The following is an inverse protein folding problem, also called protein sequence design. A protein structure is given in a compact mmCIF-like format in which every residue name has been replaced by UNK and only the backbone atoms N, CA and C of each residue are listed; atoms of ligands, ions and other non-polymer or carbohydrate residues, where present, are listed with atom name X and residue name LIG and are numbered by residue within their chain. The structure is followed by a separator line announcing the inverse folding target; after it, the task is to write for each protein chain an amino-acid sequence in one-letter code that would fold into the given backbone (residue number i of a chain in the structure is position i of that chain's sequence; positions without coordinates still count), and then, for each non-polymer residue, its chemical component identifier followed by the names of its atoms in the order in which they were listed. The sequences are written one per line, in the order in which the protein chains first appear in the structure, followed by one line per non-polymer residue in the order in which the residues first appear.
data_IF_184823137401
#
_entry.id   IF_184823137401
#
_cell.length_a   1.000
_cell.length_b   1.000
_cell.length_c   1.000
_cell.angle_alpha   90.00
_cell.angle_beta   90.00
_cell.angle_gamma   90.00
#
_symmetry.space_group_name_H-M   'P 1'
#
loop_
_entity.id
_entity.type
_entity.pdbx_description
1 polymer ?
#
# COMPACT_ATOMS: atom_id res chain seq x y z
N UNK A 1 0.46 13.24 -11.30
CA UNK A 1 0.85 12.68 -12.79
C UNK A 1 -0.73 13.08 -13.83
N UNK A 2 -0.88 13.57 -15.20
CA UNK A 2 -2.21 13.50 -15.61
C UNK A 2 -1.68 12.88 -17.04
N UNK A 3 -2.46 11.70 -17.60
CA UNK A 3 -2.98 11.51 -18.83
C UNK A 3 -3.50 12.13 -19.62
N UNK A 4 -2.99 12.93 -21.13
CA UNK A 4 -3.75 13.46 -22.21
C UNK A 4 -3.95 12.56 -23.44
N UNK A 5 -5.42 12.34 -23.47
CA UNK A 5 -6.00 11.88 -25.21
C UNK A 5 -6.97 12.44 -25.94
N UNK A 6 -6.86 12.99 -26.80
CA UNK A 6 -7.88 13.28 -28.14
C UNK A 6 -8.25 14.48 -26.78
N UNK A 7 -7.54 15.96 -26.32
CA UNK A 7 -7.69 17.12 -26.02
C UNK A 7 -8.70 16.58 -24.43
N UNK A 8 -8.57 15.20 -23.71
CA UNK A 8 -9.32 15.05 -22.49
C UNK A 8 -8.31 14.35 -21.77
N UNK A 9 -8.00 14.68 -20.18
CA UNK A 9 -7.52 14.34 -18.94
C UNK A 9 -7.89 13.67 -18.33
N UNK A 10 -6.74 12.64 -17.98
CA UNK A 10 -7.29 11.47 -16.78
C UNK A 10 -6.06 11.66 -15.89
N UNK A 11 -6.24 11.61 -14.44
CA UNK A 11 -5.49 11.29 -13.11
C UNK A 11 -4.61 9.70 -13.57
N UNK A 12 -3.39 9.67 -13.76
CA UNK A 12 -2.60 8.31 -13.88
C UNK A 12 -1.91 7.85 -12.10
N UNK A 13 -2.25 6.47 -12.17
CA UNK A 13 -2.18 5.68 -10.99
C UNK A 13 -0.47 5.94 -10.89
N UNK A 14 -0.12 6.47 -9.87
CA UNK A 14 1.01 6.83 -9.43
C UNK A 14 2.09 5.48 -9.49
N UNK A 15 1.37 4.27 -8.95
CA UNK A 15 1.88 3.12 -8.67
C UNK A 15 1.97 2.13 -9.57
N UNK A 16 0.65 1.83 -10.25
CA UNK A 16 1.04 0.37 -11.03
C UNK A 16 0.77 -0.96 -11.11
N UNK A 17 1.52 -1.17 -9.66
CA UNK A 17 1.90 -2.24 -9.30
C UNK A 17 0.88 -3.69 -9.08
N UNK A 18 -0.42 -3.13 -8.74
CA UNK A 18 -1.49 -4.01 -8.46
C UNK A 18 -1.77 -4.49 -10.20
N UNK A 19 -2.18 -6.07 -9.49
CA UNK A 19 -2.69 -6.40 -10.96
C UNK A 19 -4.04 -6.33 -11.20
N UNK A 20 -4.50 -5.30 -10.22
CA UNK A 20 -6.00 -5.22 -10.35
C UNK A 20 -5.82 -3.44 -10.84
N UNK A 21 -4.78 -2.65 -10.85
CA UNK A 21 -4.81 -1.01 -10.79
C UNK A 21 -5.57 -1.07 -12.23
N UNK A 22 -6.29 -0.01 -12.31
CA UNK A 22 -6.83 1.01 -13.36
C UNK A 22 -6.01 1.52 -14.32
N UNK A 23 -4.80 1.75 -14.14
CA UNK A 23 -3.61 2.44 -14.59
C UNK A 23 -3.99 3.99 -14.66
N UNK A 24 -5.19 4.47 -14.52
CA UNK A 24 -5.84 6.01 -14.80
C UNK A 24 -7.18 5.97 -14.35
N UNK A 25 -7.91 7.36 -14.06
CA UNK A 25 -8.63 7.11 -13.51
C UNK A 25 -10.09 7.55 -14.76
N UNK A 26 -11.38 7.95 -14.79
CA UNK A 26 -11.77 8.54 -16.07
C UNK A 26 -11.10 9.39 -16.65
N UNK A 27 -11.89 9.91 -18.19
CA UNK A 27 -11.27 10.79 -18.95
C UNK A 27 -12.27 12.24 -18.60
N UNK A 28 -11.97 13.52 -18.47
CA UNK A 28 -12.63 14.36 -18.86
C UNK A 28 -11.97 16.03 -19.31
N UNK A 29 -12.58 16.85 -19.43
CA UNK A 29 -12.25 17.84 -20.21
C UNK A 29 -10.96 18.68 -19.25
N UNK A 30 -11.10 18.46 -18.32
CA UNK A 30 -10.05 19.72 -17.27
C UNK A 30 -9.46 18.51 -16.14
N UNK A 31 -8.37 19.28 -15.89
CA UNK A 31 -7.39 18.52 -14.46
C UNK A 31 -8.02 18.80 -13.35
N UNK A 32 -8.78 19.45 -13.14
CA UNK A 32 -9.69 19.70 -11.79
C UNK A 32 -10.62 18.44 -11.89
N UNK A 33 -11.75 18.06 -12.93
CA UNK A 33 -12.64 17.34 -12.72
C UNK A 33 -12.08 16.09 -12.74
N UNK A 34 -10.89 15.62 -13.02
CA UNK A 34 -10.60 14.45 -13.03
C UNK A 34 -9.78 14.49 -11.99
N UNK A 35 -9.40 15.58 -10.78
CA UNK A 35 -9.02 15.37 -9.39
C UNK A 35 -9.70 14.98 -8.81
N UNK A 36 -11.04 16.01 -9.24
CA UNK A 36 -13.08 16.02 -8.21
C UNK A 36 -12.66 13.69 -8.26
N UNK A 37 -12.65 13.27 -9.41
CA UNK A 37 -12.77 12.23 -9.75
C UNK A 37 -12.19 11.08 -8.62
N UNK A 38 -10.80 11.41 -8.64
CA UNK A 38 -9.86 10.55 -8.15
C UNK A 38 -10.09 10.90 -6.57
N UNK A 39 -10.22 11.82 -6.01
CA UNK A 39 -10.75 11.93 -4.52
C UNK A 39 -12.24 11.59 -4.21
N UNK A 40 -13.32 11.94 -5.27
CA UNK A 40 -14.70 10.89 -4.89
C UNK A 40 -14.68 9.42 -4.92
N UNK A 41 -13.55 8.81 -5.84
CA UNK A 41 -12.94 7.43 -5.82
C UNK A 41 -12.01 7.35 -4.74
N UNK A 42 -12.00 8.07 -3.84
CA UNK A 42 -11.23 7.59 -2.66
C UNK A 42 -9.39 7.24 -2.95
N UNK A 43 -9.25 7.56 -4.49
CA UNK A 43 -7.69 7.46 -4.19
C UNK A 43 -7.05 8.51 -3.61
N UNK A 44 -5.58 7.91 -3.02
CA UNK A 44 -4.47 8.22 -1.99
C UNK A 44 -3.82 9.23 -2.55
N UNK A 45 -4.09 10.59 -2.40
CA UNK A 45 -2.80 11.04 -2.44
C UNK A 45 -1.47 11.67 -1.83
N UNK A 46 -0.40 10.95 -2.82
CA UNK A 46 1.12 11.41 -2.32
C UNK A 46 1.15 12.46 -2.97
N UNK A 47 2.32 13.30 -2.23
CA UNK A 47 2.90 14.48 -2.48
C UNK A 47 3.28 15.10 -4.12
N UNK A 48 3.40 13.78 -5.01
CA UNK A 48 3.73 14.18 -6.16
C UNK A 48 2.46 13.15 -6.90
N UNK A 49 1.56 13.10 -6.51
CA UNK A 49 -0.03 12.34 -6.99
C UNK A 49 -0.51 11.30 -6.41
N UNK A 50 -1.49 10.46 -6.99
CA UNK A 50 -2.31 9.66 -6.70
C UNK A 50 -2.18 8.40 -6.77
N UNK A 51 -2.94 7.28 -5.97
CA UNK A 51 -2.50 5.95 -5.70
C UNK A 51 -3.84 5.44 -5.70
N UNK A 52 -4.45 4.87 -6.73
CA UNK A 52 -5.25 3.80 -6.70
C UNK A 52 -5.73 2.93 -5.37
N UNK A 53 -6.88 2.97 -4.97
CA UNK A 53 -7.31 2.30 -3.67
C UNK A 53 -6.35 0.58 -3.76
N UNK A 54 -6.53 0.17 -5.23
CA UNK A 54 -6.43 -1.04 -5.25
C UNK A 54 -4.98 -1.13 -5.00
N UNK A 55 -3.23 -0.14 -5.52
CA UNK A 55 -2.33 -0.31 -5.68
C UNK A 55 -2.30 0.27 -3.86
N UNK A 56 -2.85 1.10 -3.24
CA UNK A 56 -2.67 1.41 -1.96
C UNK A 56 -2.73 -0.15 -1.18
N UNK A 57 -3.83 -0.65 -1.22
CA UNK A 57 -4.26 -2.50 -0.80
C UNK A 57 -3.33 -3.00 -0.82
N UNK A 58 -2.75 -3.42 -1.64
CA UNK A 58 -1.70 -4.11 -2.37
C UNK A 58 -0.63 -3.58 -2.41
N UNK A 59 0.02 -2.59 -1.82
CA UNK A 59 1.14 -2.19 -0.85
C UNK A 59 1.07 -2.19 0.55
N UNK A 60 0.19 -2.13 1.00
CA UNK A 60 0.02 -2.58 2.54
C UNK A 60 0.03 -3.85 2.76
N UNK A 61 -0.44 -4.95 1.72
CA UNK A 61 -0.36 -6.22 2.64
C UNK A 61 1.16 -6.78 2.08
N UNK A 62 1.87 -6.03 1.32
CA UNK A 62 3.48 -6.06 1.13
C UNK A 62 4.49 -5.76 2.01
N UNK A 63 4.06 -4.68 2.64
CA UNK A 63 4.56 -4.31 3.99
C UNK A 63 4.03 -4.84 5.30
N UNK A 64 2.80 -5.80 5.45
CA UNK A 64 2.89 -6.68 6.37
C UNK A 64 3.74 -7.85 6.22
N UNK A 65 3.55 -8.18 4.95
CA UNK A 65 4.94 -9.59 4.36
C UNK A 65 6.18 -9.23 5.43
N UNK A 66 6.91 -7.96 4.49
CA UNK A 66 7.96 -7.91 4.96
C UNK A 66 8.19 -7.73 6.46
N UNK A 67 7.54 -7.19 7.20
CA UNK A 67 7.63 -7.03 8.43
C UNK A 67 7.27 -8.42 9.45
N UNK A 68 6.79 -9.49 8.63
CA UNK A 68 6.48 -10.55 9.08
C UNK A 68 7.88 -11.27 9.04
N UNK A 69 8.64 -11.55 7.75
CA UNK A 69 9.92 -11.67 7.44
C UNK A 69 10.87 -11.76 7.83
N UNK A 70 10.78 -9.92 8.30
CA UNK A 70 11.88 -9.46 9.23
C UNK A 70 11.90 -9.71 10.51
N UNK A 71 10.59 -9.97 11.21
CA UNK A 71 10.65 -10.31 12.33
C UNK A 71 11.23 -12.30 12.29
N UNK A 72 10.50 -12.53 11.93
CA UNK A 72 11.22 -14.30 11.66
C UNK A 72 12.72 -14.34 11.08
N UNK A 73 13.22 -13.61 10.61
CA UNK A 73 15.05 -13.70 10.62
C UNK A 73 15.62 -12.93 12.08
N UNK A 74 14.82 -12.07 12.14
CA UNK A 74 15.51 -11.30 13.73
C UNK A 74 15.27 -12.67 14.48
N UNK A 75 14.62 -13.33 14.82
CA UNK A 75 13.97 -14.92 15.35
C UNK A 75 14.78 -15.33 15.08
N UNK A 76 15.32 -16.00 14.02
CA UNK A 76 16.34 -16.89 13.25
C UNK A 76 17.60 -16.67 14.02
N UNK A 77 18.15 -15.46 13.92
CA UNK A 77 19.19 -14.52 14.19
C UNK A 77 19.98 -14.82 15.70
N UNK A 78 18.34 -14.44 16.67
CA UNK A 78 18.72 -14.85 18.01
C UNK A 78 18.88 -16.32 18.10
N UNK A 79 18.23 -17.60 17.74
CA UNK A 79 18.31 -19.02 18.14
C UNK A 79 19.74 -19.16 17.53
N UNK A 80 20.60 -18.55 16.54
CA UNK A 80 21.54 -19.58 16.13
C UNK A 80 23.05 -18.34 16.98
N UNK A 81 23.12 -17.42 17.47
CA UNK A 81 23.33 -16.68 18.83
C UNK A 81 23.54 -17.00 19.88
N UNK A 82 22.23 -17.49 20.63
CA UNK A 82 22.44 -17.78 21.71
C UNK A 82 22.39 -19.33 22.05
N UNK A 83 23.61 -19.61 22.93
CA UNK A 83 23.45 -20.45 24.11
C UNK A 83 22.59 -20.23 25.33
N UNK A 84 21.68 -20.89 25.21
CA UNK A 84 20.58 -21.60 26.28
C UNK A 84 20.52 -20.13 27.27
N UNK A 85 19.68 -19.44 26.64
CA UNK A 85 18.74 -18.43 27.92
C UNK A 85 17.40 -18.17 27.66
N UNK A 86 16.54 -19.20 27.99
CA UNK A 86 15.51 -18.94 28.02
C UNK A 86 14.60 -17.49 28.09
N UNK A 87 13.92 -17.56 26.73
CA UNK A 87 12.33 -16.53 27.22
C UNK A 87 11.43 -16.91 25.94
N UNK A 88 10.72 -17.92 26.32
CA UNK A 88 9.37 -18.20 26.10
C UNK A 88 8.56 -17.19 26.98
N UNK A 89 8.11 -16.32 26.29
CA UNK A 89 6.94 -15.58 27.30
C UNK A 89 6.16 -14.96 25.98
N UNK A 90 5.20 -14.33 26.14
CA UNK A 90 4.04 -14.19 25.52
C UNK A 90 2.89 -14.80 24.69
N UNK A 91 2.35 -15.67 25.49
CA UNK A 91 0.84 -16.27 25.00
C UNK A 91 0.18 -14.63 25.17
N UNK A 92 -0.44 -14.25 24.70
CA UNK A 92 -1.46 -13.00 24.56
C UNK A 92 -2.03 -13.64 25.00
N UNK A 93 -2.29 -12.49 26.33
CA UNK A 93 -3.16 -12.58 27.10
C UNK A 93 -4.30 -11.31 26.88
N UNK A 94 -5.23 -11.78 26.09
CA UNK A 94 -6.52 -10.48 26.21
C UNK A 94 -7.71 -11.53 26.31
N UNK A 95 -8.01 -12.15 27.59
CA UNK A 95 -9.50 -12.41 27.73
C UNK A 95 -9.77 -11.23 28.64
N UNK A 96 -11.12 -10.58 28.11
CA UNK A 96 -12.12 -10.12 28.75
C UNK A 96 -13.06 -8.64 27.65
N UNK A 97 -14.40 -8.94 28.42
CA UNK A 97 -15.33 -9.65 28.90
C UNK A 97 -16.32 -9.52 27.61
#
# INVERSE_FOLDING_TARGET
MFLKKDDLVSVQCHNGDSPECPKHGEFFDNEQEAEEYVEEECWIPTGDGWICPDCNIHFMRELVKVRRDKKQTEIKKKEDDSGDDNLLELEAGIDAP
#
